data_IF_084151871957
#
_entry.id   IF_084151871957
#
_cell.length_a   1.000
_cell.length_b   1.000
_cell.length_c   1.000
_cell.angle_alpha   90.00
_cell.angle_beta   90.00
_cell.angle_gamma   90.00
#
_symmetry.space_group_name_H-M   'P 1'
#
loop_
_entity.id
_entity.type
_entity.pdbx_description
1 polymer ?
#
# COMPACT_ATOMS: atom_id res chain seq x y z
N UNK A 1 3.88 -14.35 -26.38
CA UNK A 1 2.81 -13.28 -25.51
C UNK A 1 3.21 -13.23 -24.19
N UNK A 2 4.13 -12.20 -24.68
CA UNK A 2 4.45 -11.95 -22.87
C UNK A 2 3.28 -11.46 -21.78
N UNK A 3 3.73 -12.33 -20.91
CA UNK A 3 2.45 -12.18 -19.72
C UNK A 3 3.49 -11.13 -19.22
N UNK A 4 2.26 -9.31 -19.24
CA UNK A 4 2.69 -8.66 -18.61
C UNK A 4 2.13 -8.95 -17.36
N UNK A 5 2.60 -9.53 -16.69
CA UNK A 5 2.28 -9.77 -14.90
C UNK A 5 1.22 -8.70 -14.84
N UNK A 6 -0.32 -9.29 -13.91
CA UNK A 6 -1.51 -8.78 -13.48
C UNK A 6 -0.56 -8.04 -11.96
N UNK A 7 0.47 -7.20 -12.16
CA UNK A 7 1.16 -6.43 -11.20
C UNK A 7 0.14 -5.08 -10.74
N UNK A 8 0.55 -4.73 -10.08
CA UNK A 8 -0.29 -3.29 -9.13
C UNK A 8 0.47 -2.06 -10.17
N UNK A 9 -0.45 -1.59 -10.95
CA UNK A 9 -0.40 -0.42 -11.73
C UNK A 9 -0.10 0.79 -11.16
N UNK A 10 0.73 1.52 -10.82
CA UNK A 10 1.06 2.96 -9.85
C UNK A 10 0.76 2.69 -8.57
N UNK A 11 0.75 1.33 -7.94
CA UNK A 11 0.86 0.92 -6.38
C UNK A 11 1.48 1.98 -5.70
N UNK A 12 2.92 1.93 -5.62
CA UNK A 12 3.96 2.96 -4.87
C UNK A 12 3.44 4.54 -5.51
N UNK A 13 2.69 4.56 -6.81
CA UNK A 13 2.34 6.20 -7.21
C UNK A 13 1.56 6.85 -6.52
N UNK A 14 0.37 6.25 -5.87
CA UNK A 14 -0.87 6.00 -5.22
C UNK A 14 -0.29 7.02 -4.38
N UNK A 15 0.46 6.54 -3.54
CA UNK A 15 1.00 7.54 -1.90
C UNK A 15 1.46 8.64 -2.68
N UNK A 16 2.71 8.58 -3.35
CA UNK A 16 3.28 9.80 -3.54
C UNK A 16 2.26 11.09 -4.70
N UNK A 17 0.77 10.25 -5.17
CA UNK A 17 -0.26 10.88 -4.94
C UNK A 17 -0.96 11.86 -4.18
N UNK A 18 -1.54 10.80 -3.10
CA UNK A 18 -1.54 11.38 -1.95
C UNK A 18 -0.89 12.83 -1.27
N UNK A 19 0.57 11.77 -1.22
CA UNK A 19 1.26 13.36 -0.76
C UNK A 19 1.19 14.50 -1.35
N UNK A 20 1.31 14.62 -2.94
CA UNK A 20 1.25 15.55 -3.62
C UNK A 20 -0.06 16.44 -3.38
N UNK A 21 -1.20 15.76 -2.77
CA UNK A 21 -2.39 16.23 -2.68
C UNK A 21 -2.72 17.09 -1.43
N UNK A 22 -1.80 16.36 -0.12
CA UNK A 22 -2.01 17.40 1.04
C UNK A 22 -1.15 18.23 0.89
N UNK A 23 -0.64 18.69 -0.09
CA UNK A 23 0.25 19.71 -0.54
C UNK A 23 1.55 20.14 0.38
N UNK A 24 1.57 21.68 0.41
CA UNK A 24 2.61 22.32 1.44
C UNK A 24 2.00 22.17 2.68
N UNK A 25 0.62 21.63 3.16
CA UNK A 25 0.04 21.22 4.87
C UNK A 25 1.35 20.38 5.33
N UNK A 26 1.25 19.43 4.20
CA UNK A 26 1.98 18.07 5.22
C UNK A 26 3.60 18.42 5.45
N UNK A 27 4.07 19.00 3.78
CA UNK A 27 5.41 20.13 4.37
C UNK A 27 5.56 20.68 5.08
N UNK A 28 4.76 21.02 5.52
CA UNK A 28 5.01 22.19 6.98
C UNK A 28 4.81 21.43 8.01
N UNK A 29 4.00 20.57 8.30
CA UNK A 29 3.89 19.59 9.38
C UNK A 29 5.57 18.73 9.50
N UNK A 30 5.94 18.32 8.13
CA UNK A 30 7.23 17.01 8.39
C UNK A 30 8.30 18.06 8.78
N UNK A 31 8.45 19.22 8.08
CA UNK A 31 9.77 20.26 8.50
C UNK A 31 9.40 20.99 9.82
N UNK A 32 8.30 21.10 10.10
CA UNK A 32 8.02 21.47 11.98
C UNK A 32 8.61 20.11 13.07
N UNK A 33 8.88 18.75 12.09
CA UNK A 33 9.32 17.48 13.09
C UNK A 33 10.48 17.05 12.84
N UNK A 34 11.16 17.63 11.69
CA UNK A 34 12.33 17.51 10.94
C UNK A 34 12.43 16.20 10.45
N UNK A 35 11.23 16.08 10.07
CA UNK A 35 11.11 14.52 8.94
C UNK A 35 10.80 14.97 7.50
N UNK A 36 10.80 14.12 6.91
CA UNK A 36 10.57 14.20 5.61
C UNK A 36 9.03 13.93 5.40
N UNK A 37 8.49 14.60 4.08
CA UNK A 37 7.00 14.16 4.28
C UNK A 37 6.48 12.69 4.31
N UNK A 38 7.54 11.65 3.77
CA UNK A 38 6.83 10.18 3.58
C UNK A 38 7.20 9.68 4.98
N UNK A 39 8.23 10.19 5.25
CA UNK A 39 8.41 10.02 7.37
C UNK A 39 7.43 10.07 8.25
N UNK A 40 6.81 11.21 7.93
CA UNK A 40 5.86 11.81 8.48
C UNK A 40 4.26 11.12 8.10
N UNK A 41 4.57 10.90 6.89
CA UNK A 41 2.93 9.67 6.78
C UNK A 41 2.93 8.31 7.60
N UNK A 42 4.59 7.91 6.95
CA UNK A 42 4.65 6.34 8.14
C UNK A 42 4.49 6.26 9.28
N UNK A 43 5.18 7.45 10.09
CA UNK A 43 4.99 7.72 11.64
C UNK A 43 3.49 8.02 12.27
N UNK A 44 2.49 8.61 11.26
CA UNK A 44 0.91 9.06 11.61
C UNK A 44 0.36 7.21 11.43
N UNK A 45 0.48 6.86 10.46
CA UNK A 45 0.37 5.45 9.48
C UNK A 45 0.35 4.56 10.95
N UNK A 46 1.62 4.36 11.46
CA UNK A 46 1.91 3.27 12.52
C UNK A 46 1.05 3.58 13.53
N UNK A 47 0.27 4.70 13.87
CA UNK A 47 -0.66 4.12 14.97
C UNK A 47 -1.66 3.91 14.36
N UNK A 48 -2.24 3.84 13.45
CA UNK A 48 -3.11 3.35 12.49
C UNK A 48 -4.07 1.66 13.33
N UNK A 49 -4.18 1.11 13.28
CA UNK A 49 -4.48 -0.32 13.94
C UNK A 49 -4.65 -0.77 12.20
N UNK A 50 -4.19 -2.31 11.87
CA UNK A 50 -4.49 -2.86 11.17
C UNK A 50 -5.64 -3.29 10.77
N UNK A 51 -6.55 -3.06 9.13
CA UNK A 51 -7.54 -3.26 8.88
C UNK A 51 -7.74 -1.84 8.96
N UNK A 52 -7.58 -0.72 9.15
CA UNK A 52 -8.40 0.22 8.64
C UNK A 52 -9.63 0.56 9.48
N UNK A 53 -10.05 0.30 10.70
CA UNK A 53 -11.31 0.20 11.03
C UNK A 53 -12.21 -0.33 9.83
N UNK A 54 -12.12 -1.10 9.29
CA UNK A 54 -12.68 -0.67 8.09
C UNK A 54 -13.08 -0.03 7.12
N UNK A 55 -11.66 0.95 6.83
CA UNK A 55 -11.63 1.51 5.50
C UNK A 55 -10.67 0.70 4.71
N UNK A 56 -11.33 0.58 3.45
CA UNK A 56 -10.53 -0.17 2.36
C UNK A 56 -10.50 0.63 0.93
N UNK A 57 -9.12 -0.02 0.33
CA UNK A 57 -8.97 0.91 -1.07
C UNK A 57 -8.71 -0.23 -1.91
N UNK A 58 -9.06 -0.33 -3.09
CA UNK A 58 -9.55 -0.58 -4.35
C UNK A 58 -7.98 0.06 -5.38
N UNK A 59 -7.38 -0.72 -5.69
CA UNK A 59 -6.21 0.20 -6.09
C UNK A 59 -6.19 -0.01 -7.71
N UNK A 60 -7.13 0.85 -8.65
CA UNK A 60 -7.32 1.16 -10.02
C UNK A 60 -6.71 2.82 -10.08
N UNK A 61 -6.01 3.40 -10.04
CA UNK A 61 -5.30 5.00 -10.35
C UNK A 61 -5.01 4.45 -11.35
N UNK A 62 -4.76 3.40 -12.38
CA UNK A 62 -4.68 3.28 -13.66
C UNK A 62 -4.50 2.03 -14.17
N UNK A 63 -5.68 2.20 -14.80
CA UNK A 63 -6.61 0.33 -15.47
C UNK A 63 -6.12 -0.04 -16.32
N UNK A 64 -6.00 -1.55 -16.44
CA UNK A 64 -5.51 -2.16 -17.13
C UNK A 64 -6.11 -1.77 -18.72
N UNK A 65 -5.57 -2.02 -19.91
CA UNK A 65 -6.16 -1.00 -21.43
C UNK A 65 -7.27 -1.92 -21.52
N UNK A 66 -7.67 -3.76 -20.94
CA UNK A 66 -8.69 -4.51 -21.31
C UNK A 66 -9.78 -4.09 -20.08
N UNK A 67 -9.47 -3.61 -19.42
CA UNK A 67 -10.37 -3.15 -18.07
C UNK A 67 -10.66 -1.54 -17.99
N UNK A 68 -11.15 -1.03 -19.01
CA UNK A 68 -10.89 0.51 -19.04
C UNK A 68 -11.60 1.19 -18.11
N UNK A 69 -12.89 0.73 -17.39
CA UNK A 69 -13.86 0.66 -16.58
C UNK A 69 -13.37 0.98 -15.25
N UNK A 70 -12.68 0.18 -14.76
CA UNK A 70 -12.06 -0.07 -13.38
C UNK A 70 -11.46 1.38 -12.85
N UNK A 71 -11.75 1.48 -11.49
CA UNK A 71 -11.26 2.69 -11.09
C UNK A 71 -11.17 2.83 -9.44
N UNK A 72 -10.06 3.62 -9.38
CA UNK A 72 -9.57 3.45 -7.45
C UNK A 72 -10.54 3.81 -7.07
N UNK A 73 -10.94 3.02 -5.72
CA UNK A 73 -11.89 2.91 -4.77
C UNK A 73 -11.53 3.20 -3.41
N UNK A 74 -12.35 4.11 -2.05
CA UNK A 74 -11.98 4.06 -1.11
C UNK A 74 -13.28 3.95 -0.57
N UNK A 75 -13.63 2.68 0.40
CA UNK A 75 -14.43 3.07 0.95
C UNK A 75 -14.60 2.81 2.73
N UNK A 76 -15.67 2.62 3.58
CA UNK A 76 -15.97 2.71 5.07
C UNK A 76 -15.00 3.94 6.00
N UNK A 77 -14.81 4.88 5.54
CA UNK A 77 -14.82 6.35 6.08
C UNK A 77 -15.69 6.56 7.38
N UNK A 78 -15.53 6.95 8.41
CA UNK A 78 -15.61 7.57 9.37
C UNK A 78 -15.08 8.87 9.64
N UNK A 79 -15.70 9.57 10.78
CA UNK A 79 -15.71 10.92 10.81
C UNK A 79 -14.03 11.41 11.75
N UNK A 80 -13.63 10.03 12.16
CA UNK A 80 -12.34 9.83 13.15
C UNK A 80 -11.05 10.12 12.35
N UNK A 81 -11.41 9.64 11.13
CA UNK A 81 -10.56 9.53 9.82
C UNK A 81 -9.59 10.46 9.37
N UNK A 82 -8.36 10.80 9.22
CA UNK A 82 -8.03 11.61 8.79
C UNK A 82 -6.83 11.00 7.47
N UNK A 83 -5.55 11.76 6.89
CA UNK A 83 -4.59 11.57 6.10
C UNK A 83 -4.03 10.08 6.47
N UNK A 84 -3.67 9.74 7.36
CA UNK A 84 -3.35 8.96 7.77
C UNK A 84 -3.60 7.42 8.03
N UNK A 85 -5.05 7.37 7.63
CA UNK A 85 -5.98 6.71 7.88
C UNK A 85 -5.98 6.08 5.95
N UNK A 86 -6.05 6.89 5.09
CA UNK A 86 -5.27 6.81 4.14
C UNK A 86 -4.54 6.16 3.38
N UNK A 87 -3.63 6.95 3.86
CA UNK A 87 -1.98 6.32 3.64
C UNK A 87 -2.29 5.14 3.91
N UNK A 88 -2.61 4.73 5.12
CA UNK A 88 -2.40 3.27 5.81
C UNK A 88 -3.21 2.30 4.74
N UNK A 89 -4.38 2.55 4.64
CA UNK A 89 -5.30 1.99 3.70
C UNK A 89 -4.42 1.81 2.44
N UNK A 90 -3.66 2.48 1.81
CA UNK A 90 -3.56 2.27 0.31
C UNK A 90 -2.28 1.58 0.70
N UNK A 91 -1.57 1.25 1.86
CA UNK A 91 -0.07 0.23 2.29
C UNK A 91 -1.08 -0.85 1.96
N UNK A 92 -1.65 -1.37 3.14
CA UNK A 92 -2.51 -2.61 3.42
C UNK A 92 -3.06 -2.97 1.77
N UNK A 93 -3.95 -2.37 1.03
CA UNK A 93 -4.28 -3.13 -0.09
C UNK A 93 -3.31 -2.73 -1.51
N UNK A 94 -2.18 -2.61 -0.97
CA UNK A 94 -0.91 -3.13 -1.93
C UNK A 94 -0.30 -4.15 -1.80
N UNK A 95 -0.81 -4.83 -0.45
CA UNK A 95 0.09 -5.81 -0.09
C UNK A 95 -0.71 -6.85 -0.08
N UNK A 96 -2.18 -6.73 0.37
CA UNK A 96 -3.25 -7.28 -0.20
C UNK A 96 -3.33 -8.15 -1.38
N UNK A 97 -3.18 -6.62 -2.28
CA UNK A 97 -3.40 -7.29 -3.91
C UNK A 97 -2.04 -8.46 -4.30
N UNK A 98 -1.28 -7.70 -3.89
CA UNK A 98 0.10 -8.69 -4.04
C UNK A 98 0.10 -10.30 -3.32
N UNK A 99 -0.80 -10.48 -2.09
CA UNK A 99 -1.06 -11.57 -1.12
C UNK A 99 -2.11 -12.27 -2.28
N UNK A 100 -2.96 -11.45 -3.08
CA UNK A 100 -4.15 -12.27 -3.52
C UNK A 100 -3.49 -13.01 -5.06
N UNK A 101 -2.35 -11.93 -5.82
CA UNK A 101 -2.08 -12.77 -6.80
C UNK A 101 -0.73 -13.43 -6.68
N UNK A 102 -0.31 -13.70 -6.02
CA UNK A 102 0.35 -14.86 -5.25
C UNK A 102 -0.01 -15.66 -4.68
N UNK A 103 -1.18 -15.72 -4.08
CA UNK A 103 -2.00 -16.68 -3.61
C UNK A 103 -2.66 -17.79 -5.10
N UNK A 104 -3.63 -16.87 -6.52
CA UNK A 104 -3.87 -17.40 -7.35
C UNK A 104 -2.50 -17.91 -8.18
N UNK A 105 -1.31 -17.41 -8.38
CA UNK A 105 -0.03 -18.20 -9.05
C UNK A 105 0.19 -19.51 -8.46
N UNK A 106 0.29 -19.33 -6.86
CA UNK A 106 0.55 -20.85 -5.85
C UNK A 106 -0.19 -21.49 -6.42
N UNK A 107 -1.64 -21.50 -6.59
CA UNK A 107 -2.91 -22.48 -6.77
C UNK A 107 -2.93 -23.02 -8.00
N UNK A 108 -2.19 -22.23 -9.37
CA UNK A 108 -2.10 -22.54 -10.47
C UNK A 108 -0.92 -23.43 -10.41
N UNK A 109 0.16 -23.13 -10.24
CA UNK A 109 1.81 -23.87 -10.42
C UNK A 109 1.72 -25.07 -9.23
N UNK A 110 0.88 -25.06 -8.41
CA UNK A 110 1.18 -26.16 -6.96
C UNK A 110 2.62 -26.07 -6.64
N UNK A 111 2.81 -24.93 -6.15
CA UNK A 111 4.48 -24.33 -5.51
C UNK A 111 4.63 -23.25 -4.99
N UNK A 112 4.60 -23.14 -4.01
CA UNK A 112 4.89 -22.01 -2.11
C UNK A 112 6.12 -21.74 -2.84
N UNK A 113 6.42 -20.02 -2.14
CA UNK A 113 7.52 -19.35 -2.31
C UNK A 113 7.98 -19.72 -0.90
N UNK A 114 9.04 -19.69 -0.67
CA UNK A 114 10.08 -19.71 0.68
C UNK A 114 10.39 -18.44 1.08
N UNK A 115 10.69 -17.33 0.23
CA UNK A 115 10.90 -15.96 0.74
C UNK A 115 10.29 -15.20 -0.18
N UNK A 116 9.44 -14.06 0.23
CA UNK A 116 9.30 -12.87 -0.75
C UNK A 116 10.62 -11.93 -0.62
N UNK A 117 10.87 -11.29 -1.61
CA UNK A 117 12.06 -10.43 -1.68
C UNK A 117 10.88 -9.11 -2.12
N UNK A 118 11.41 -7.68 -1.52
CA UNK A 118 10.48 -7.05 -1.83
C UNK A 118 11.50 -5.52 -2.36
N UNK A 119 11.50 -4.93 -3.13
CA UNK A 119 12.39 -4.42 -3.61
C UNK A 119 11.91 -2.83 -4.41
N UNK A 120 12.65 -1.32 -3.95
CA UNK A 120 12.46 -0.28 -4.59
C UNK A 120 11.52 0.68 -3.40
N UNK A 121 11.20 1.78 -3.50
CA UNK A 121 11.39 2.85 -2.63
C UNK A 121 9.81 2.33 -1.75
N UNK A 122 8.95 1.26 -2.29
CA UNK A 122 8.38 0.48 -0.39
C UNK A 122 9.54 -0.09 0.35
N UNK A 123 10.72 -0.59 0.04
CA UNK A 123 11.24 -1.12 1.16
C UNK A 123 12.04 -0.40 2.12
N UNK A 124 12.10 1.06 2.25
CA UNK A 124 12.59 2.01 2.80
C UNK A 124 11.48 2.33 3.95
N UNK A 125 10.13 1.87 3.91
CA UNK A 125 9.33 2.11 4.92
C UNK A 125 9.35 0.74 6.02
N UNK A 126 9.54 1.10 7.09
CA UNK A 126 9.73 -0.21 8.28
C UNK A 126 8.21 -0.74 8.24
N UNK A 127 7.49 0.52 8.21
CA UNK A 127 5.97 0.26 8.42
C UNK A 127 5.17 -0.86 7.58
N UNK A 128 5.88 -0.43 6.18
CA UNK A 128 5.22 -1.60 4.70
C UNK A 128 5.86 -2.65 4.83
N UNK A 129 6.89 -3.02 5.34
CA UNK A 129 7.49 -3.83 5.79
C UNK A 129 6.96 -4.84 6.73
N UNK A 130 6.57 -4.36 7.44
CA UNK A 130 5.51 -4.86 8.98
C UNK A 130 4.22 -5.42 8.27
N UNK A 131 3.72 -4.58 7.29
CA UNK A 131 2.39 -4.74 6.79
C UNK A 131 2.81 -6.11 5.75
N UNK A 132 3.52 -5.96 4.95
CA UNK A 132 3.91 -7.23 3.99
C UNK A 132 3.83 -8.37 5.09
N UNK A 133 4.93 -8.67 6.22
CA UNK A 133 4.76 -10.04 7.10
C UNK A 133 3.85 -10.09 7.57
N UNK A 134 2.98 -9.20 7.79
CA UNK A 134 1.89 -9.80 8.51
C UNK A 134 0.90 -9.99 7.19
N UNK A 135 0.54 -9.61 6.07
CA UNK A 135 -0.58 -10.24 5.30
C UNK A 135 0.04 -11.84 4.29
N UNK A 136 1.41 -11.82 4.68
CA UNK A 136 1.61 -12.78 4.13
C UNK A 136 2.13 -13.49 4.83
N UNK A 137 1.74 -13.53 6.18
CA UNK A 137 1.89 -14.47 7.55
C UNK A 137 3.55 -14.73 7.45
N UNK A 138 4.64 -14.15 7.17
CA UNK A 138 6.03 -14.27 7.37
C UNK A 138 6.10 -13.92 8.38
N UNK A 139 6.48 -14.62 9.62
CA UNK A 139 7.10 -14.58 10.68
C UNK A 139 8.57 -13.31 10.02
N UNK A 140 8.72 -12.28 10.71
CA UNK A 140 9.18 -11.13 10.31
C UNK A 140 10.78 -11.95 11.37
N UNK A 141 11.65 -12.42 10.70
CA UNK A 141 13.29 -12.26 10.90
C UNK A 141 13.81 -10.73 10.22
N UNK A 142 14.50 -10.48 11.23
CA UNK A 142 15.18 -9.13 10.09
C UNK A 142 16.37 -9.26 9.39
#
# INVERSE_FOLDING_TARGET
>A
MLYEGYGIRKGMWTVSWLRDMLGESLIQDARAQDLSPEDLLNKKASSVPPGCNGLMTVLDWLTNPWEPYKRGIMIGFDSSMDYAWIYRSILESVALTLKNNYDNMCNEMNHFAKHVIITGGGSNSDLFMQIFADVFNLSGTP
#
